data_IF_046658037052
#
_entry.id   IF_046658037052
#
_cell.length_a   1.000
_cell.length_b   1.000
_cell.length_c   1.000
_cell.angle_alpha   90.00
_cell.angle_beta   90.00
_cell.angle_gamma   90.00
#
_symmetry.space_group_name_H-M   'P 1'
#
loop_
_entity.id
_entity.type
_entity.pdbx_description
1 polymer ?
#
# COMPACT_ATOMS: atom_id res chain seq x y z
N UNK A 1 -20.90 18.67 -4.98
CA UNK A 1 -20.14 19.15 -4.08
C UNK A 1 -18.62 19.05 -4.16
N UNK A 2 -17.83 20.62 -4.33
CA UNK A 2 -16.32 20.63 -4.41
C UNK A 2 -15.67 20.83 -3.42
N UNK A 3 -14.60 20.20 -3.44
CA UNK A 3 -13.57 20.23 -2.27
C UNK A 3 -12.13 20.64 -2.98
N UNK A 4 -11.05 20.80 -1.96
CA UNK A 4 -9.63 20.97 -2.23
C UNK A 4 -9.18 19.80 -2.18
N UNK A 5 -7.82 19.58 -3.30
CA UNK A 5 -7.27 18.26 -2.90
C UNK A 5 -5.41 18.53 -2.96
N UNK A 6 -4.57 18.47 -2.19
CA UNK A 6 -3.18 18.62 -2.48
C UNK A 6 -2.16 17.68 -3.05
N UNK A 7 -1.86 17.86 -3.87
CA UNK A 7 -0.99 16.89 -4.56
C UNK A 7 0.58 16.13 -3.51
N UNK A 8 0.92 15.28 -3.72
CA UNK A 8 1.96 14.49 -2.83
C UNK A 8 2.38 13.85 -3.74
N UNK A 9 3.99 14.10 -3.44
CA UNK A 9 5.03 13.03 -4.18
C UNK A 9 5.58 12.04 -3.10
N UNK A 10 5.69 10.93 -3.23
CA UNK A 10 7.23 10.01 -2.13
C UNK A 10 8.33 9.84 -3.42
N UNK A 11 9.26 9.60 -3.28
CA UNK A 11 9.46 9.17 -4.16
C UNK A 11 11.42 8.82 -3.86
N UNK A 12 12.13 7.45 -4.44
CA UNK A 12 13.47 7.56 -4.58
C UNK A 12 14.53 8.02 -5.41
N UNK A 13 15.32 8.55 -5.30
CA UNK A 13 16.52 9.01 -5.88
C UNK A 13 17.62 7.61 -6.69
N UNK A 14 18.76 8.28 -7.35
CA UNK A 14 19.55 7.79 -7.73
C UNK A 14 20.53 6.88 -6.68
N UNK A 15 20.81 7.89 -5.45
CA UNK A 15 21.51 7.48 -4.66
C UNK A 15 20.86 8.07 -2.64
N UNK A 16 19.50 8.75 -3.00
CA UNK A 16 19.03 8.68 -1.80
C UNK A 16 17.61 7.51 -1.87
N UNK A 17 17.19 7.37 -0.82
CA UNK A 17 16.18 6.21 -0.47
C UNK A 17 14.80 7.13 -0.80
N UNK A 18 14.02 6.25 -0.36
CA UNK A 18 13.12 6.82 -0.35
C UNK A 18 12.50 8.12 0.15
N UNK A 19 11.68 9.05 -0.31
CA UNK A 19 11.50 10.49 0.61
C UNK A 19 10.19 11.07 0.09
N UNK A 20 9.60 11.91 0.98
CA UNK A 20 8.90 13.11 0.50
C UNK A 20 9.43 14.05 -0.15
N UNK A 21 8.91 14.35 -1.69
CA UNK A 21 9.48 15.24 -2.42
C UNK A 21 8.38 16.88 -2.47
N UNK A 22 7.19 16.26 -2.46
CA UNK A 22 6.43 16.87 -2.66
C UNK A 22 5.04 16.77 -1.47
N UNK A 23 4.81 17.86 -0.59
CA UNK A 23 3.98 17.58 0.65
C UNK A 23 3.31 18.81 0.46
N UNK A 24 1.68 18.32 1.03
CA UNK A 24 0.92 19.67 0.97
C UNK A 24 0.52 20.70 1.96
N UNK A 25 0.70 21.79 1.33
CA UNK A 25 1.51 22.76 2.21
C UNK A 25 0.47 23.39 3.25
N UNK A 26 -0.38 22.72 3.95
CA UNK A 26 -0.80 22.63 5.22
C UNK A 26 -0.67 21.91 6.10
N UNK A 27 0.69 20.86 6.14
CA UNK A 27 0.78 20.31 6.81
C UNK A 27 1.84 20.51 7.22
N UNK A 28 1.95 20.60 9.01
CA UNK A 28 3.15 20.59 9.89
C UNK A 28 4.33 19.60 9.84
N UNK A 29 3.51 18.16 9.58
CA UNK A 29 4.43 17.38 9.12
C UNK A 29 4.09 16.30 8.26
N UNK A 30 5.29 15.73 7.68
CA UNK A 30 4.60 14.94 6.94
C UNK A 30 5.36 13.29 6.48
N UNK A 31 5.63 13.01 7.66
CA UNK A 31 6.23 11.70 7.59
C UNK A 31 5.21 10.53 7.54
N UNK A 32 3.84 10.73 7.95
CA UNK A 32 2.64 9.87 7.27
C UNK A 32 2.71 9.32 5.81
N UNK A 33 2.75 10.28 4.94
CA UNK A 33 3.00 10.07 3.56
C UNK A 33 4.06 8.95 3.18
N UNK A 34 5.03 8.46 3.87
CA UNK A 34 6.27 7.82 3.17
C UNK A 34 5.99 6.87 4.12
N UNK A 35 4.81 6.62 5.18
CA UNK A 35 4.78 5.35 6.12
C UNK A 35 3.13 4.53 5.56
N UNK A 36 2.67 5.25 4.79
CA UNK A 36 0.82 5.06 4.21
C UNK A 36 1.11 4.93 2.57
N UNK A 37 1.84 5.48 1.84
CA UNK A 37 2.25 5.74 0.36
C UNK A 37 3.24 4.02 0.25
N UNK A 38 2.92 2.87 0.08
CA UNK A 38 3.44 2.36 -0.20
C UNK A 38 3.24 1.88 -1.67
N UNK A 39 4.09 0.95 -2.49
CA UNK A 39 3.98 0.37 -3.69
C UNK A 39 2.90 -0.66 -4.32
N UNK A 40 2.67 -0.39 -5.06
CA UNK A 40 0.99 -1.17 -5.22
C UNK A 40 1.32 -2.29 -5.99
N UNK A 41 0.33 -3.25 -5.66
CA UNK A 41 0.37 -4.91 -5.86
C UNK A 41 -0.82 -4.75 -7.22
N UNK A 42 -0.59 -4.67 -8.18
CA UNK A 42 -1.09 -5.00 -9.73
C UNK A 42 -2.83 -4.02 -9.49
N UNK A 43 -2.70 -3.10 -9.14
CA UNK A 43 -3.98 -1.70 -8.55
C UNK A 43 -3.43 -0.56 -9.24
N UNK A 44 -4.67 0.05 -9.99
CA UNK A 44 -4.21 1.37 -10.75
C UNK A 44 -3.86 2.36 -9.80
N UNK A 45 -4.51 2.23 -8.55
CA UNK A 45 -4.96 3.54 -7.33
C UNK A 45 -4.70 2.34 -6.45
N UNK A 46 -4.83 3.07 -4.76
CA UNK A 46 -5.14 2.96 -3.13
C UNK A 46 -5.97 4.07 -2.73
N UNK A 47 -6.39 3.95 -2.16
CA UNK A 47 -7.34 5.23 -1.14
C UNK A 47 -7.23 4.52 0.21
N UNK A 48 -6.92 5.64 1.48
CA UNK A 48 -6.72 5.79 2.60
C UNK A 48 -7.31 6.71 3.34
N UNK A 49 -8.03 6.41 4.47
CA UNK A 49 -8.57 7.56 5.31
C UNK A 49 -6.84 7.54 6.45
N UNK A 50 -6.93 8.71 6.64
CA UNK A 50 -5.75 9.67 7.14
C UNK A 50 -5.78 10.14 8.19
N UNK A 51 -5.33 10.91 9.27
CA UNK A 51 -6.25 11.68 9.99
C UNK A 51 -6.33 13.18 9.20
N UNK A 52 -5.59 13.12 7.99
CA UNK A 52 -5.72 14.69 7.75
C UNK A 52 -6.49 14.67 6.32
N UNK A 53 -7.47 13.49 5.87
CA UNK A 53 -8.22 13.38 4.93
C UNK A 53 -8.17 12.11 4.38
N UNK A 54 -8.63 11.74 2.96
CA UNK A 54 -8.58 10.69 2.35
C UNK A 54 -7.62 11.10 1.38
N UNK A 55 -6.15 10.10 1.37
CA UNK A 55 -5.03 9.88 0.95
C UNK A 55 -5.64 8.90 -0.37
N UNK A 56 -5.42 9.36 -1.33
CA UNK A 56 -5.37 8.66 -2.82
C UNK A 56 -4.17 8.69 -4.00
N UNK A 57 -3.49 7.43 -3.62
CA UNK A 57 -2.56 7.55 -4.92
C UNK A 57 -2.04 6.38 -5.62
N UNK A 58 -0.87 6.60 -6.61
CA UNK A 58 -0.82 5.79 -7.71
C UNK A 58 0.33 5.62 -8.08
N UNK A 59 1.02 4.41 -8.42
CA UNK A 59 2.11 3.88 -9.14
C UNK A 59 2.28 4.48 -10.11
N UNK A 60 4.02 5.32 -10.53
CA UNK A 60 4.59 5.56 -11.94
C UNK A 60 5.15 5.21 -11.99
N UNK A 61 6.30 3.92 -12.84
CA UNK A 61 7.19 3.56 -12.93
C UNK A 61 8.13 4.92 -13.77
N UNK A 62 9.38 5.22 -13.40
CA UNK A 62 9.86 6.16 -14.25
C UNK A 62 10.32 5.97 -15.70
N UNK A 63 10.38 6.40 -16.63
CA UNK A 63 10.77 6.81 -17.81
C UNK A 63 12.09 6.35 -17.70
N UNK A 64 12.74 6.57 -19.14
CA UNK A 64 13.80 7.43 -19.58
C UNK A 64 13.96 8.34 -19.74
N UNK A 65 12.61 8.69 -20.29
CA UNK A 65 12.53 10.58 -20.53
C UNK A 65 12.00 11.27 -19.23
N UNK A 66 11.60 10.49 -18.01
CA UNK A 66 11.22 11.22 -16.99
C UNK A 66 12.43 11.61 -16.47
N UNK A 67 13.44 10.42 -16.50
CA UNK A 67 14.83 10.42 -15.58
C UNK A 67 15.84 11.11 -15.97
N UNK A 68 15.68 11.66 -17.81
CA UNK A 68 16.28 11.93 -18.19
C UNK A 68 18.17 11.25 -18.34
N UNK A 69 17.45 10.01 -18.51
CA UNK A 69 18.95 9.28 -18.62
C UNK A 69 18.35 7.66 -18.13
N UNK A 70 18.95 6.58 -17.63
CA UNK A 70 18.74 5.75 -16.95
C UNK A 70 17.82 5.49 -15.53
N UNK A 71 16.71 4.82 -16.19
CA UNK A 71 15.61 4.95 -14.94
C UNK A 71 15.88 4.07 -13.69
N UNK A 72 16.88 3.74 -13.43
CA UNK A 72 17.31 3.02 -12.18
C UNK A 72 18.44 3.79 -11.06
N UNK A 73 18.53 3.11 -10.07
CA UNK A 73 19.74 3.92 -8.89
C UNK A 73 20.75 3.09 -8.98
N UNK A 74 21.79 3.98 -8.46
CA UNK A 74 22.99 2.91 -8.53
C UNK A 74 23.43 1.71 -7.92
N UNK A 75 22.04 1.30 -7.52
CA UNK A 75 22.23 -0.05 -7.22
C UNK A 75 21.40 -1.22 -8.15
N UNK A 76 21.05 -0.78 -9.01
CA UNK A 76 20.60 -1.47 -10.40
C UNK A 76 18.99 -1.40 -10.30
N UNK A 77 18.48 -1.19 -9.24
CA UNK A 77 16.88 -0.90 -8.74
C UNK A 77 15.81 -0.16 -9.80
N UNK A 78 15.31 -0.12 -10.27
CA UNK A 78 14.28 0.74 -11.25
C UNK A 78 13.80 1.93 -10.24
N UNK A 79 13.47 2.97 -10.68
CA UNK A 79 13.11 4.20 -9.97
C UNK A 79 11.26 4.29 -10.22
N UNK A 80 10.81 4.71 -9.23
CA UNK A 80 9.54 4.31 -8.90
C UNK A 80 8.99 5.61 -8.11
N UNK A 81 7.83 5.65 -8.67
CA UNK A 81 7.07 7.29 -8.38
C UNK A 81 5.51 6.94 -7.21
N UNK A 82 5.18 7.20 -6.48
CA UNK A 82 4.47 7.13 -5.51
C UNK A 82 3.68 8.02 -5.17
N UNK A 83 2.50 8.78 -6.29
CA UNK A 83 2.08 10.04 -6.93
C UNK A 83 0.77 10.22 -6.04
N UNK A 84 0.39 11.16 -5.86
CA UNK A 84 -1.34 11.22 -5.32
C UNK A 84 -1.90 12.50 -4.65
N UNK A 85 -2.82 12.50 -4.37
CA UNK A 85 -3.58 13.33 -3.58
C UNK A 85 -4.40 13.35 -2.71
N UNK A 86 -4.07 14.51 -1.62
CA UNK A 86 -4.61 14.36 -0.35
C UNK A 86 -5.93 15.35 0.09
N UNK A 87 -7.16 14.77 0.24
CA UNK A 87 -8.66 15.33 0.23
C UNK A 87 -9.07 15.65 1.53
N UNK A 88 -8.72 16.42 2.42
CA UNK A 88 -9.46 16.96 3.72
C UNK A 88 -10.44 16.55 3.84
N UNK A 89 -11.48 16.62 2.99
CA UNK A 89 -13.42 16.49 2.93
C UNK A 89 -13.72 15.27 2.65
N UNK A 90 -13.01 14.30 1.93
CA UNK A 90 -12.98 13.33 1.83
C UNK A 90 -13.03 12.67 0.61
N UNK A 91 -13.22 11.48 -0.28
CA UNK A 91 -12.78 11.24 -1.53
C UNK A 91 -13.45 11.85 -2.97
N UNK A 92 -12.25 12.03 -3.26
CA UNK A 92 -12.73 12.54 -4.97
C UNK A 92 -13.83 11.52 -5.46
N UNK A 93 -14.36 12.84 -6.28
CA UNK A 93 -15.57 12.18 -7.18
C UNK A 93 -14.99 10.93 -8.46
N UNK A 94 -14.17 11.54 -8.86
CA UNK A 94 -13.02 11.31 -10.20
C UNK A 94 -12.25 11.04 -9.57
N UNK A 95 -11.12 10.02 -8.90
CA UNK A 95 -9.93 9.42 -8.54
C UNK A 95 -8.56 9.32 -9.54
N UNK A 96 -9.63 9.00 -10.81
CA UNK A 96 -8.61 8.90 -11.87
C UNK A 96 -8.17 9.95 -12.40
N UNK A 97 -9.14 11.02 -12.81
CA UNK A 97 -8.55 12.37 -13.32
C UNK A 97 -7.99 13.08 -12.52
N UNK A 98 -7.75 13.15 -11.07
CA UNK A 98 -7.41 13.33 -9.88
C UNK A 98 -6.30 13.29 -10.34
N UNK A 99 -5.69 11.89 -10.07
CA UNK A 99 -4.29 11.19 -10.67
C UNK A 99 -4.11 11.53 -11.25
N UNK A 100 -4.52 11.37 -12.30
CA UNK A 100 -3.56 12.28 -13.85
C UNK A 100 -3.45 13.61 -13.86
N UNK A 101 -3.93 14.41 -13.17
CA UNK A 101 -3.74 15.46 -12.73
C UNK A 101 -2.40 15.93 -11.68
N UNK A 102 -2.30 15.27 -10.91
CA UNK A 102 -0.93 15.20 -10.24
C UNK A 102 0.24 14.62 -10.36
N UNK A 103 -0.21 13.76 -11.18
CA UNK A 103 0.89 12.83 -12.13
C UNK A 103 2.05 14.03 -12.71
N UNK A 104 1.09 14.51 -13.31
CA UNK A 104 2.41 16.10 -14.52
C UNK A 104 3.05 16.56 -13.31
N UNK A 105 2.40 17.14 -12.12
CA UNK A 105 3.23 18.02 -10.91
C UNK A 105 4.26 17.40 -10.59
N UNK A 106 3.99 15.81 -10.15
CA UNK A 106 4.79 14.97 -9.12
C UNK A 106 6.42 14.73 -10.50
N UNK A 107 6.07 14.57 -12.06
CA UNK A 107 6.75 14.25 -12.37
C UNK A 107 7.71 15.84 -13.14
N UNK A 108 6.76 16.91 -12.76
CA UNK A 108 7.83 18.34 -12.91
C UNK A 108 8.36 18.56 -11.67
N UNK A 109 7.93 18.25 -10.72
CA UNK A 109 9.33 18.06 -9.49
C UNK A 109 9.95 17.14 -9.46
N UNK A 110 9.73 15.84 -9.78
CA UNK A 110 10.81 14.83 -9.44
C UNK A 110 12.13 14.76 -10.11
N UNK A 111 11.73 15.76 -11.44
CA UNK A 111 12.90 16.10 -12.76
C UNK A 111 13.92 17.20 -12.01
N UNK A 112 13.36 18.04 -11.28
CA UNK A 112 14.14 18.82 -10.45
C UNK A 112 14.82 18.26 -9.27
N UNK A 113 14.00 17.26 -8.73
CA UNK A 113 14.82 16.33 -7.68
C UNK A 113 16.30 15.90 -8.21
N UNK A 114 15.48 15.06 -9.08
CA UNK A 114 16.98 14.17 -9.76
C UNK A 114 18.12 15.65 -10.47
N UNK A 115 17.90 16.55 -10.73
CA UNK A 115 19.03 17.89 -11.16
C UNK A 115 19.55 18.45 -9.79
N UNK A 116 18.78 17.95 -8.72
CA UNK A 116 19.60 18.29 -7.47
C UNK A 116 19.76 17.79 -6.46
N UNK A 117 19.20 16.51 -6.50
CA UNK A 117 19.62 15.24 -5.49
C UNK A 117 19.93 15.50 -4.45
N UNK A 118 20.99 15.60 -4.01
CA UNK A 118 21.91 16.07 -2.91
C UNK A 118 20.98 17.24 -1.85
N UNK A 119 20.88 18.43 -2.39
CA UNK A 119 20.76 19.98 -2.52
C UNK A 119 18.75 19.64 -1.90
N UNK A 120 18.42 19.30 -3.06
CA UNK A 120 16.82 19.29 -2.87
C UNK A 120 16.24 18.93 -1.24
N UNK A 121 15.19 19.87 -1.31
CA UNK A 121 14.01 19.78 -0.11
C UNK A 121 13.01 19.81 -0.63
N UNK A 122 11.97 18.82 0.12
CA UNK A 122 10.52 18.70 0.17
C UNK A 122 10.04 20.01 -0.26
N UNK A 123 9.13 20.44 -1.42
CA UNK A 123 8.35 21.54 -1.99
C UNK A 123 6.88 21.57 -1.06
N UNK A 124 6.53 22.56 -1.26
CA UNK A 124 5.04 22.76 -0.45
C UNK A 124 3.92 22.65 -1.88
N UNK A 125 3.00 21.88 -1.79
CA UNK A 125 2.40 21.88 -2.68
C UNK A 125 0.85 23.00 -2.92
N UNK A 126 0.34 23.31 -3.66
CA UNK A 126 -0.50 24.52 -3.97
C UNK A 126 -1.92 23.60 -3.86
N UNK A 127 -2.90 23.78 -3.39
CA UNK A 127 -4.46 22.67 -4.07
C UNK A 127 -4.71 22.88 -5.13
N UNK A 128 -5.99 22.06 -5.52
CA UNK A 128 -6.61 22.43 -6.72
C UNK A 128 -7.71 21.76 -6.12
N UNK A 129 -9.19 21.73 -7.35
CA UNK A 129 -10.23 22.04 -7.20
C UNK A 129 -11.07 20.50 -7.91
N UNK A 130 -11.49 19.94 -6.67
CA UNK A 130 -12.36 18.69 -7.08
C UNK A 130 -13.78 18.43 -6.38
N UNK A 131 -14.30 17.38 -7.81
CA UNK A 131 -15.58 16.93 -6.94
C UNK A 131 -15.34 16.02 -6.15
N UNK A 132 -16.39 15.86 -5.04
CA UNK A 132 -16.46 15.17 -3.83
C UNK A 132 -17.13 13.75 -4.15
N UNK A 133 -17.30 12.88 -3.99
CA UNK A 133 -18.21 11.52 -4.13
C UNK A 133 -19.51 12.10 -3.03
N UNK A 134 -20.70 11.92 -3.57
CA UNK A 134 -21.20 12.28 -2.38
C UNK A 134 -21.41 10.35 -2.04
N UNK A 135 -21.46 10.50 -0.55
CA UNK A 135 -21.67 9.58 0.53
C UNK A 135 -23.11 9.37 0.04
N UNK A 136 -23.65 8.33 -0.09
CA UNK A 136 -25.11 7.53 -0.60
C UNK A 136 -25.76 7.75 0.95
N UNK A 137 -26.70 8.63 0.98
CA UNK A 137 -27.55 8.63 2.32
C UNK A 137 -28.35 7.25 2.09
N UNK A 138 -27.66 6.81 3.41
CA UNK A 138 -28.77 5.23 3.53
C UNK A 138 -29.24 5.09 3.75
N UNK A 139 -30.44 5.39 2.68
CA UNK A 139 -31.91 5.83 2.56
C UNK A 139 -32.51 4.74 3.49
N UNK A 140 -32.99 5.52 5.05
CA UNK A 140 -33.68 4.62 6.08
C UNK A 140 -34.77 3.54 5.03
N UNK A 141 -34.36 2.14 5.60
CA UNK A 141 -35.39 1.15 5.28
C UNK A 141 -36.64 1.69 5.36
N UNK A 142 -37.36 1.26 4.50
CA UNK A 142 -38.89 1.74 4.64
C UNK A 142 -39.59 0.86 5.99
N UNK A 143 -40.21 1.49 7.00
CA UNK A 143 -40.47 1.54 8.10
C UNK A 143 -41.26 -0.12 7.72
N UNK A 144 -40.66 -1.10 8.22
CA UNK A 144 -41.67 -2.40 8.51
C UNK A 144 -43.23 -2.39 8.31
N UNK A 145 -43.68 -2.76 7.19
CA UNK A 145 -44.90 -2.52 7.30
C UNK A 145 -46.03 -3.09 9.16
N UNK A 146 -47.10 -2.64 8.78
CA UNK A 146 -47.33 -3.00 10.18
C UNK A 146 -47.93 -4.49 9.89
N UNK A 147 -47.67 -5.39 10.77
CA UNK A 147 -48.39 -6.47 10.05
C UNK A 147 -49.13 -6.80 10.16
N UNK A 148 -50.11 -7.81 8.76
CA UNK A 148 -51.15 -7.80 8.92
C UNK A 148 -52.03 -8.76 9.87
N UNK A 149 -53.37 -8.26 10.78
CA UNK A 149 -53.39 -8.96 11.40
C UNK A 149 -53.77 -10.15 11.17
N UNK A 150 -52.67 -11.56 11.53
CA UNK A 150 -53.64 -13.00 11.69
C UNK A 150 -54.06 -13.07 12.58
N UNK A 151 -55.91 -13.15 12.99
CA UNK A 151 -56.54 -13.35 13.68
C UNK A 151 -56.06 -14.68 14.98
N UNK A 152 -55.26 -14.29 16.21
CA UNK A 152 -54.95 -15.42 16.86
C UNK A 152 -56.31 -15.93 17.53
N UNK A 153 -56.06 -17.55 17.83
CA UNK A 153 -56.58 -18.27 18.31
C UNK A 153 -57.25 -18.04 20.06
N UNK A 154 -57.84 -18.36 20.80
CA UNK A 154 -58.25 -17.89 22.03
C UNK A 154 -57.56 -18.15 23.20
N UNK A 155 -57.18 -17.59 24.06
CA UNK A 155 -56.29 -17.31 24.95
C UNK A 155 -56.67 -18.53 26.24
N UNK A 156 -55.89 -19.24 26.60
CA UNK A 156 -55.52 -19.86 28.02
C UNK A 156 -54.81 -19.12 29.22
N UNK A 157 -54.81 -18.41 29.90
CA UNK A 157 -54.27 -17.85 30.84
C UNK A 157 -53.90 -18.95 31.85
N UNK A 158 -52.85 -18.40 33.43
CA UNK A 158 -51.70 -18.13 33.14
C UNK A 158 -50.93 -18.66 34.06
N UNK A 159 -49.30 -18.19 34.18
CA UNK A 159 -48.51 -18.66 35.27
C UNK A 159 -47.33 -17.83 35.58
N UNK A 160 -47.50 -17.48 36.74
CA UNK A 160 -46.63 -16.15 37.62
C UNK A 160 -45.28 -16.80 37.75
N UNK A 161 -44.69 -15.67 37.69
CA UNK A 161 -42.94 -16.21 38.42
C UNK A 161 -42.43 -15.41 37.41
N UNK A 162 -41.04 -14.63 37.82
CA UNK A 162 -40.73 -13.92 38.85
C UNK A 162 -39.86 -12.62 38.82
N UNK A 163 -40.01 -11.70 39.25
CA UNK A 163 -39.34 -10.38 38.84
C UNK A 163 -37.78 -10.39 39.20
N UNK A 164 -37.04 -9.37 39.04
CA UNK A 164 -35.39 -8.69 39.25
C UNK A 164 -34.84 -8.88 38.26
N UNK A 165 -34.05 -7.74 37.21
CA UNK A 165 -33.14 -6.80 37.74
C UNK A 165 -31.77 -6.93 37.76
N UNK A 166 -31.56 -5.77 37.29
CA UNK A 166 -29.38 -5.38 37.60
C UNK A 166 -28.79 -6.07 36.28
N UNK A 167 -28.34 -5.24 35.59
CA UNK A 167 -27.17 -4.16 36.00
C UNK A 167 -26.09 -4.74 35.70
N UNK A 168 -24.80 -4.24 34.86
CA UNK A 168 -23.40 -3.99 34.91
C UNK A 168 -22.37 -4.87 34.88
N UNK A 169 -22.07 -5.04 34.12
CA UNK A 169 -19.60 -4.51 34.50
C UNK A 169 -19.21 -5.49 33.47
N UNK A 170 -18.69 -4.52 32.68
CA UNK A 170 -17.50 -4.93 31.56
C UNK A 170 -16.25 -4.92 32.43
N UNK A 171 -15.50 -6.15 32.01
CA UNK A 171 -13.96 -6.44 33.03
C UNK A 171 -12.97 -6.59 31.90
N UNK A 172 -12.38 -5.59 31.73
CA UNK A 172 -11.51 -5.79 30.60
C UNK A 172 -10.31 -6.48 31.48
N UNK A 173 -9.61 -7.31 31.68
CA UNK A 173 -8.61 -7.85 32.68
C UNK A 173 -7.60 -7.53 31.27
N UNK A 174 -6.69 -7.22 31.42
CA UNK A 174 -5.26 -7.20 30.58
C UNK A 174 -4.41 -7.57 30.59
N UNK A 175 -3.86 -8.29 29.71
CA UNK A 175 -2.73 -9.55 29.60
C UNK A 175 -1.72 -8.70 28.66
N UNK A 176 -0.59 -8.09 29.50
CA UNK A 176 0.71 -8.25 29.05
C UNK A 176 1.77 -9.66 29.52
N UNK A 177 1.96 -9.83 28.12
CA UNK A 177 2.72 -11.25 28.47
C UNK A 177 4.39 -10.84 27.99
N UNK A 178 5.02 -9.80 28.65
CA UNK A 178 6.62 -10.24 27.99
C UNK A 178 7.56 -10.55 28.43
N UNK A 179 7.95 -11.58 27.29
CA UNK A 179 8.51 -12.52 27.49
C UNK A 179 9.93 -11.86 27.09
N UNK A 180 10.76 -11.43 28.46
CA UNK A 180 11.93 -11.60 28.31
C UNK A 180 12.81 -12.39 28.65
N UNK A 181 13.16 -13.16 27.76
CA UNK A 181 14.38 -14.05 27.40
C UNK A 181 16.23 -13.56 26.86
N UNK A 182 16.91 -13.12 28.01
CA UNK A 182 18.20 -13.10 28.26
C UNK A 182 19.23 -14.25 27.85
N UNK A 183 20.16 -14.04 26.88
CA UNK A 183 21.73 -14.51 26.66
C UNK A 183 21.40 -15.96 26.25
N UNK A 184 22.31 -15.81 24.98
CA UNK A 184 23.42 -16.54 24.95
C UNK A 184 24.35 -16.38 23.96
N UNK A 185 25.43 -15.86 24.34
CA UNK A 185 26.75 -16.08 23.18
C UNK A 185 26.89 -16.97 22.37
N UNK A 186 27.43 -17.70 21.17
CA UNK A 186 27.56 -18.50 20.58
C UNK A 186 28.18 -18.70 19.13
N UNK A 187 29.25 -19.10 19.44
CA UNK A 187 30.29 -18.18 17.94
C UNK A 187 29.90 -19.58 16.86
N UNK A 188 30.08 -18.76 15.84
CA UNK A 188 30.22 -20.02 14.41
C UNK A 188 29.00 -19.94 13.17
N UNK A 189 29.33 -20.08 12.27
CA UNK A 189 30.69 -20.19 10.94
C UNK A 189 30.30 -19.05 10.17
N UNK A 190 31.48 -18.44 9.87
CA UNK A 190 31.89 -17.65 8.82
C UNK A 190 31.11 -17.76 8.02
N UNK A 191 30.68 -15.97 6.73
CA UNK A 191 29.63 -16.27 5.66
C UNK A 191 30.42 -16.54 4.55
N UNK A 192 30.09 -17.40 3.52
CA UNK A 192 31.10 -18.09 2.44
C UNK A 192 31.42 -16.84 1.43
N UNK A 193 32.74 -17.09 0.82
CA UNK A 193 33.15 -15.79 0.03
C UNK A 193 31.87 -15.10 -1.13
N UNK A 194 32.05 -14.09 -1.88
CA UNK A 194 31.10 -14.04 -2.71
C UNK A 194 31.74 -14.63 -4.12
N UNK A 195 30.69 -14.80 -5.21
CA UNK A 195 31.37 -15.42 -6.53
C UNK A 195 31.95 -14.56 -7.44
N UNK A 196 32.30 -14.57 -8.09
CA UNK A 196 33.25 -14.29 -9.32
C UNK A 196 32.12 -14.19 -10.31
N UNK A 197 31.94 -13.10 -11.00
CA UNK A 197 31.54 -12.17 -12.11
C UNK A 197 31.84 -13.47 -13.42
N UNK A 198 30.99 -13.82 -13.68
CA UNK A 198 31.27 -14.88 -15.08
C UNK A 198 30.24 -14.66 -16.28
N UNK A 199 30.95 -13.92 -17.58
CA UNK A 199 30.17 -13.60 -18.74
C UNK A 199 28.94 -14.40 -19.00
N UNK A 200 27.86 -13.58 -18.82
CA UNK A 200 26.74 -14.20 -19.60
C UNK A 200 26.78 -13.75 -21.08
N UNK A 201 27.37 -14.74 -21.83
CA UNK A 201 26.97 -14.66 -23.50
C UNK A 201 25.46 -15.08 -23.72
N UNK A 202 24.44 -13.81 -23.82
CA UNK A 202 23.22 -13.94 -24.48
C UNK A 202 23.15 -14.62 -26.05
N UNK A 203 22.81 -15.60 -26.11
CA UNK A 203 22.26 -16.12 -27.06
C UNK A 203 20.43 -16.08 -27.34
N UNK A 204 20.33 -15.37 -28.07
CA UNK A 204 18.35 -14.92 -28.72
C UNK A 204 18.05 -15.74 -29.40
N UNK A 205 17.24 -17.18 -29.49
CA UNK A 205 16.49 -17.48 -30.03
C UNK A 205 14.89 -18.03 -29.73
N UNK A 206 14.20 -18.07 -30.44
CA UNK A 206 12.93 -17.55 -30.06
C UNK A 206 12.12 -18.47 -29.61
N UNK A 207 12.07 -19.04 -28.50
CA UNK A 207 10.73 -19.47 -27.89
C UNK A 207 9.82 -19.34 -27.30
N UNK A 208 8.54 -19.82 -27.20
CA UNK A 208 7.16 -19.57 -26.20
C UNK A 208 7.21 -19.18 -25.06
N UNK A 209 7.98 -19.57 -24.40
CA UNK A 209 8.16 -20.06 -22.75
C UNK A 209 9.43 -19.60 -22.25
N UNK A 210 9.54 -18.81 -21.69
CA UNK A 210 11.06 -18.55 -20.87
C UNK A 210 11.18 -19.82 -19.61
N UNK A 211 12.24 -20.82 -20.08
CA UNK A 211 12.46 -21.95 -19.32
C UNK A 211 14.18 -21.22 -18.77
N UNK A 212 14.00 -20.89 -17.35
CA UNK A 212 15.53 -20.86 -17.42
C UNK A 212 16.44 -21.51 -17.17
N UNK A 213 17.06 -21.77 -17.67
CA UNK A 213 18.64 -22.65 -17.57
C UNK A 213 19.49 -22.73 -16.73
N UNK A 214 20.34 -22.76 -16.22
CA UNK A 214 21.26 -23.15 -15.33
C UNK A 214 22.07 -24.21 -15.72
N UNK A 215 23.39 -24.04 -15.84
CA UNK A 215 24.51 -24.88 -15.41
C UNK A 215 25.34 -25.13 -14.22
N UNK A 216 24.96 -26.19 -13.44
CA UNK A 216 25.13 -26.97 -12.04
C UNK A 216 26.26 -27.97 -12.43
N UNK A 217 27.87 -27.82 -11.96
CA UNK A 217 28.06 -28.95 -12.08
C UNK A 217 28.53 -29.72 -13.43
N UNK A 218 28.66 -29.16 -14.65
CA UNK A 218 28.41 -29.28 -16.13
C UNK A 218 27.24 -29.80 -16.41
N UNK A 219 25.77 -30.07 -15.66
CA UNK A 219 24.58 -30.55 -16.30
C UNK A 219 23.73 -29.41 -16.21
N UNK A 220 22.85 -28.89 -16.88
CA UNK A 220 21.76 -28.33 -17.63
C UNK A 220 20.36 -28.74 -16.71
N UNK A 221 20.03 -27.90 -15.50
CA UNK A 221 19.16 -27.97 -15.62
C UNK A 221 17.81 -26.79 -15.48
N UNK A 222 16.71 -27.14 -15.93
CA UNK A 222 15.39 -26.84 -16.48
C UNK A 222 14.68 -26.19 -14.84
N UNK A 223 14.24 -24.81 -14.71
CA UNK A 223 13.43 -24.02 -13.66
C UNK A 223 12.00 -23.83 -14.39
N UNK A 224 11.00 -24.61 -14.49
CA UNK A 224 9.51 -24.09 -14.90
C UNK A 224 8.83 -23.21 -13.73
N UNK A 225 8.46 -21.87 -13.71
CA UNK A 225 7.37 -21.19 -12.98
C UNK A 225 6.51 -21.43 -12.16
N UNK A 226 5.84 -22.60 -12.89
CA UNK A 226 4.56 -23.55 -12.26
C UNK A 226 4.47 -24.59 -10.86
N UNK A 227 6.20 -25.04 -10.04
CA UNK A 227 5.49 -25.79 -9.38
C UNK A 227 6.66 -25.31 -7.85
N UNK A 228 5.85 -24.51 -6.96
CA UNK A 228 7.07 -24.86 -6.06
C UNK A 228 7.32 -26.10 -5.04
N UNK A 229 8.07 -26.34 -4.66
CA UNK A 229 8.02 -28.05 -3.61
C UNK A 229 7.52 -28.18 -2.76
N UNK A 230 6.70 -29.11 -2.75
CA UNK A 230 6.13 -29.60 -1.36
C UNK A 230 6.57 -30.04 -0.30
N UNK A 231 6.97 -29.50 0.36
CA UNK A 231 7.59 -29.91 1.94
C UNK A 231 7.76 -31.58 1.99
N UNK A 232 8.86 -32.19 2.27
CA UNK A 232 8.35 -33.47 2.27
C UNK A 232 7.86 -33.65 4.06
N UNK A 233 7.04 -34.82 4.28
CA UNK A 233 6.47 -35.12 5.35
C UNK A 233 7.41 -36.00 5.76
N UNK A 234 7.50 -35.83 7.50
CA UNK A 234 8.57 -36.57 8.24
C UNK A 234 7.55 -38.35 8.57
N UNK A 235 8.69 -39.27 8.06
CA UNK A 235 7.78 -40.40 8.03
C UNK A 235 8.39 -41.37 9.34
N UNK A 236 7.04 -41.51 10.34
CA UNK A 236 7.57 -42.43 11.25
C UNK A 236 7.89 -43.82 11.50
#
# INVERSE_FOLDING_TARGET
MTGEAWPFLVARGRRRGYSALLVPGFLGEHGFLEETAVPLDDVSFRTASTPFGTLTWAEHAVTTADAGGEPRDEYGRPLVLLHGLLCPRGEPADAGAALARTDAIALAVYRRFLAGEEAFRAEESTPFEVGLARVPTFRPAPAPRPPVAISAPPRGKPRRGLVWAGAGAVVVAGGVAAVIALVSAGSGPEPPPPCPRDVVTLTSTPLPSPVATCLLDGKTVGYSPQNAPVSPTPRK
#
